data_IF_888642191863
#
_entry.id   IF_888642191863
#
_cell.length_a   1.000
_cell.length_b   1.000
_cell.length_c   1.000
_cell.angle_alpha   90.00
_cell.angle_beta   90.00
_cell.angle_gamma   90.00
#
_symmetry.space_group_name_H-M   'P 1'
#
loop_
_entity.id
_entity.type
_entity.pdbx_description
1 polymer ?
#
# COMPACT_ATOMS: atom_id res chain seq x y z
N UNK A 1 31.28 -34.21 18.41
CA UNK A 1 30.81 -33.63 17.28
C UNK A 1 29.11 -33.80 17.06
N UNK A 2 28.50 -32.60 17.26
CA UNK A 2 27.23 -32.47 17.12
C UNK A 2 26.28 -32.12 15.84
N UNK A 3 26.08 -33.46 15.09
CA UNK A 3 25.28 -32.44 14.02
C UNK A 3 24.26 -31.58 14.28
N UNK A 4 24.32 -30.83 13.91
CA UNK A 4 23.20 -29.69 13.97
C UNK A 4 22.11 -29.37 12.60
N UNK A 5 21.39 -30.46 12.76
CA UNK A 5 20.24 -30.58 11.95
C UNK A 5 19.76 -29.32 11.16
N UNK A 6 20.57 -29.37 9.77
CA UNK A 6 20.01 -27.77 9.00
C UNK A 6 18.42 -27.85 9.17
N UNK A 7 17.34 -28.16 9.05
CA UNK A 7 15.76 -28.14 9.44
C UNK A 7 15.41 -27.25 10.43
N UNK A 8 16.78 -27.70 11.76
CA UNK A 8 15.91 -26.56 12.97
C UNK A 8 16.48 -25.08 12.72
N UNK A 9 18.01 -25.14 11.88
CA UNK A 9 17.79 -23.86 11.56
C UNK A 9 17.19 -22.77 10.28
N UNK A 10 16.35 -23.50 9.47
CA UNK A 10 15.81 -23.35 8.54
C UNK A 10 14.24 -22.56 9.24
N UNK A 11 13.43 -23.96 10.05
CA UNK A 11 12.71 -23.06 11.26
C UNK A 11 12.98 -22.03 12.30
N UNK A 12 14.34 -22.06 12.66
CA UNK A 12 13.93 -20.40 13.79
C UNK A 12 14.39 -19.70 12.12
N UNK A 13 15.01 -19.10 11.02
CA UNK A 13 14.89 -18.48 10.19
C UNK A 13 13.15 -18.11 9.71
N UNK A 14 12.57 -19.20 9.76
CA UNK A 14 11.43 -19.15 9.20
C UNK A 14 10.49 -18.16 10.73
N UNK A 15 10.73 -18.58 11.61
CA UNK A 15 10.56 -18.25 12.91
C UNK A 15 10.56 -16.23 12.88
N UNK A 16 11.99 -16.01 12.72
CA UNK A 16 12.56 -14.66 12.86
C UNK A 16 11.66 -14.28 11.75
N UNK A 17 12.12 -14.92 10.65
CA UNK A 17 11.46 -13.81 9.45
C UNK A 17 9.48 -13.56 9.19
N UNK A 18 9.06 -14.82 10.12
CA UNK A 18 7.68 -14.27 10.48
C UNK A 18 7.65 -13.48 11.76
N UNK A 19 8.52 -13.38 12.96
CA UNK A 19 8.15 -12.69 13.23
C UNK A 19 8.77 -11.23 13.20
N UNK A 20 9.26 -11.06 11.77
CA UNK A 20 9.78 -9.88 10.74
C UNK A 20 8.23 -9.04 10.38
N UNK A 21 7.33 -9.66 10.39
CA UNK A 21 6.15 -9.35 9.99
C UNK A 21 5.10 -8.63 10.75
N UNK A 22 5.88 -8.82 12.69
CA UNK A 22 4.79 -8.03 13.32
C UNK A 22 5.17 -6.55 13.35
N UNK A 23 6.48 -6.04 12.73
CA UNK A 23 6.84 -4.62 12.79
C UNK A 23 6.01 -3.63 12.08
N UNK A 24 5.18 -3.98 11.00
CA UNK A 24 4.53 -3.43 10.02
C UNK A 24 3.43 -2.90 10.03
N UNK A 25 2.59 -3.06 10.88
CA UNK A 25 1.09 -3.00 10.83
C UNK A 25 1.33 -1.29 10.64
N UNK A 26 0.36 -0.58 10.05
CA UNK A 26 -0.09 0.33 10.68
C UNK A 26 -1.23 0.28 11.45
N UNK A 27 -1.41 1.42 12.64
CA UNK A 27 -2.23 1.27 13.73
C UNK A 27 -3.25 1.08 13.78
N UNK A 28 -4.44 0.27 13.86
CA UNK A 28 -5.98 0.53 13.80
C UNK A 28 -6.72 2.17 13.68
N UNK A 29 -5.77 2.76 14.53
CA UNK A 29 -6.01 4.09 14.84
C UNK A 29 -5.35 5.51 13.67
N UNK A 30 -4.96 4.62 13.10
CA UNK A 30 -3.73 5.61 11.87
C UNK A 30 -4.80 6.26 11.45
N UNK A 31 -4.97 7.99 11.41
CA UNK A 31 -6.10 8.76 10.60
C UNK A 31 -5.56 9.04 8.84
N UNK A 32 -6.62 9.13 8.47
CA UNK A 32 -6.26 9.12 6.62
C UNK A 32 -5.30 10.25 6.30
N UNK A 33 -5.39 11.29 7.06
CA UNK A 33 -4.13 12.50 6.66
C UNK A 33 -2.78 11.92 7.12
N UNK A 34 -2.63 11.19 8.09
CA UNK A 34 -1.43 10.57 8.17
C UNK A 34 -0.83 9.43 7.44
N UNK A 35 -1.76 8.43 6.79
CA UNK A 35 -1.51 7.55 5.92
C UNK A 35 -1.23 8.53 4.63
N UNK A 36 -1.74 9.41 4.35
CA UNK A 36 -1.36 10.54 2.59
C UNK A 36 -0.13 10.79 3.37
N UNK A 37 -0.07 11.64 4.32
CA UNK A 37 1.84 12.03 4.45
C UNK A 37 2.74 11.15 4.18
N UNK A 38 2.55 9.78 4.73
CA UNK A 38 3.40 8.76 4.51
C UNK A 38 3.91 8.33 3.10
N UNK A 39 2.61 8.16 2.70
CA UNK A 39 2.11 8.04 0.69
C UNK A 39 3.22 9.13 0.12
N UNK A 40 3.83 9.96 0.47
CA UNK A 40 4.43 11.45 0.00
C UNK A 40 6.15 10.77 0.14
N UNK A 41 6.61 9.94 0.97
CA UNK A 41 8.24 9.46 0.71
C UNK A 41 7.62 7.74 1.20
N UNK A 42 7.19 7.24 0.24
CA UNK A 42 6.57 5.80 0.51
C UNK A 42 7.85 4.49 0.45
N UNK A 43 7.91 3.97 1.56
CA UNK A 43 8.57 2.62 0.99
C UNK A 43 7.44 1.26 1.19
N UNK A 44 8.09 0.02 0.25
CA UNK A 44 7.21 -0.82 -0.23
C UNK A 44 6.26 -1.21 0.92
N UNK A 45 6.74 -1.06 2.73
CA UNK A 45 6.14 -1.61 3.93
C UNK A 45 5.06 -0.84 3.66
N UNK A 46 5.60 0.75 3.58
CA UNK A 46 3.87 1.78 3.91
C UNK A 46 2.95 1.52 2.93
N UNK A 47 3.55 1.30 1.66
CA UNK A 47 2.46 0.63 0.68
C UNK A 47 1.71 -0.67 1.24
N UNK A 48 2.53 -1.27 1.35
CA UNK A 48 1.50 -2.84 2.29
C UNK A 48 0.60 -2.73 3.42
N UNK A 49 1.06 -1.74 4.40
CA UNK A 49 0.58 -1.34 5.07
C UNK A 49 -0.77 -0.35 5.08
N UNK A 50 -0.55 0.86 4.29
CA UNK A 50 -1.95 1.61 3.42
C UNK A 50 -2.59 0.69 3.03
N UNK A 51 -2.36 -0.54 2.02
CA UNK A 51 -3.30 -1.56 1.52
C UNK A 51 -3.97 -2.04 2.39
N UNK A 52 -3.63 -2.79 3.63
CA UNK A 52 -4.10 -3.07 4.68
C UNK A 52 -5.41 -2.40 5.37
N UNK A 53 -4.97 -1.03 5.77
CA UNK A 53 -5.61 -0.11 6.01
C UNK A 53 -6.93 -0.10 5.55
N UNK A 54 -6.45 0.45 4.34
CA UNK A 54 -7.62 0.69 2.83
C UNK A 54 -8.44 -0.22 3.28
N UNK A 55 -8.09 -1.95 3.19
CA UNK A 55 -8.50 -2.67 3.17
C UNK A 55 -10.12 -2.89 4.14
N UNK A 56 -9.41 -2.39 5.55
CA UNK A 56 -10.26 -2.87 6.63
C UNK A 56 -10.69 -1.32 7.10
N UNK A 57 -11.41 -0.46 6.13
CA UNK A 57 -11.33 0.92 6.88
C UNK A 57 -12.81 0.87 6.20
N UNK A 58 -13.13 2.03 7.42
CA UNK A 58 -14.92 2.16 7.05
C UNK A 58 -15.08 3.43 6.15
N UNK A 59 -16.13 3.60 6.01
CA UNK A 59 -16.32 4.42 4.29
C UNK A 59 -16.06 5.81 5.03
N UNK A 60 -16.56 6.21 6.00
CA UNK A 60 -16.25 7.73 6.69
C UNK A 60 -14.83 7.69 6.77
N UNK A 61 -13.37 6.69 6.99
CA UNK A 61 -11.91 6.61 6.76
C UNK A 61 -12.02 6.87 5.40
N UNK A 62 -12.49 6.42 4.43
CA UNK A 62 -12.51 6.30 2.78
C UNK A 62 -12.48 7.82 2.22
N UNK A 63 -13.79 8.28 2.92
CA UNK A 63 -13.84 9.58 2.63
C UNK A 63 -13.13 10.76 3.01
N UNK A 64 -12.59 10.64 4.52
CA UNK A 64 -11.27 11.50 4.70
C UNK A 64 -10.03 11.35 4.37
N UNK A 65 -9.83 10.27 3.63
CA UNK A 65 -9.00 9.56 2.92
C UNK A 65 -8.37 10.12 1.45
N UNK A 66 -9.82 10.27 1.04
CA UNK A 66 -10.04 10.65 -0.59
C UNK A 66 -10.45 12.54 -0.85
N UNK A 67 -10.71 12.87 0.53
CA UNK A 67 -10.81 14.71 0.81
C UNK A 67 -9.55 15.35 1.37
N UNK A 68 -8.28 13.93 1.39
CA UNK A 68 -6.51 14.62 2.28
C UNK A 68 -6.42 14.45 1.02
N UNK A 69 -6.48 13.88 -0.24
CA UNK A 69 -6.13 13.73 -1.51
C UNK A 69 -4.99 12.23 -1.65
N UNK A 70 -5.97 11.62 -1.05
CA UNK A 70 -5.04 10.35 -0.91
C UNK A 70 -5.05 9.74 -2.45
N UNK A 71 -6.10 9.32 -3.22
CA UNK A 71 -5.93 9.57 -4.70
C UNK A 71 -5.24 9.83 -5.31
N UNK A 72 -4.78 11.12 -5.56
CA UNK A 72 -4.40 12.03 -5.92
C UNK A 72 -3.15 11.55 -5.68
N UNK A 73 -1.97 11.25 -4.68
CA UNK A 73 -1.00 10.91 -4.49
C UNK A 73 -0.36 9.80 -4.66
N UNK A 74 -1.81 8.68 -4.58
CA UNK A 74 -1.27 7.29 -5.52
C UNK A 74 -1.09 7.06 -6.49
N UNK A 75 -1.71 8.01 -7.75
CA UNK A 75 -1.56 8.26 -8.81
C UNK A 75 -0.40 8.77 -9.10
N UNK A 76 -0.15 10.17 -8.36
CA UNK A 76 1.05 10.87 -8.78
C UNK A 76 2.01 9.40 -8.47
N UNK A 77 2.03 8.56 -7.62
CA UNK A 77 3.01 7.23 -7.58
C UNK A 77 3.47 6.62 -8.66
N UNK A 78 1.83 6.27 -8.65
CA UNK A 78 1.91 5.24 -10.06
C UNK A 78 2.20 5.64 -11.28
N UNK A 79 2.41 6.97 -11.87
CA UNK A 79 3.18 7.79 -13.18
C UNK A 79 4.91 7.82 -12.84
N UNK A 80 5.16 8.02 -11.60
CA UNK A 80 6.50 7.97 -10.92
C UNK A 80 6.77 6.54 -11.22
N UNK A 81 6.40 5.39 -10.59
CA UNK A 81 7.11 3.90 -10.42
C UNK A 81 6.51 3.46 -11.82
N UNK A 82 5.80 3.69 -12.38
CA UNK A 82 5.24 3.14 -14.21
C UNK A 82 6.54 3.74 -15.01
N UNK A 83 7.12 4.18 -15.14
CA UNK A 83 8.50 5.61 -15.62
C UNK A 83 9.84 4.96 -15.40
N UNK A 84 9.80 3.99 -14.16
CA UNK A 84 10.92 3.86 -13.37
C UNK A 84 11.71 2.12 -14.24
N UNK A 85 13.00 2.27 -13.91
CA UNK A 85 13.62 1.01 -14.71
C UNK A 85 14.35 0.00 -13.58
N UNK A 86 14.20 -0.04 -12.40
CA UNK A 86 14.46 -0.91 -11.78
C UNK A 86 13.37 -1.48 -10.53
N UNK A 87 14.33 -2.92 -10.54
CA UNK A 87 13.00 -3.61 -9.96
C UNK A 87 12.42 -3.77 -8.33
N UNK A 88 12.72 -2.88 -7.94
CA UNK A 88 12.64 -2.63 -6.62
C UNK A 88 11.05 -2.03 -7.07
N UNK A 89 11.07 -0.70 -7.64
CA UNK A 89 10.54 0.30 -8.18
C UNK A 89 9.15 -0.75 -9.08
N UNK A 90 9.04 -1.55 -9.24
CA UNK A 90 8.36 -2.23 -9.97
C UNK A 90 7.55 -3.59 -8.84
N UNK A 91 8.18 -3.73 -7.91
CA UNK A 91 7.39 -4.28 -6.45
C UNK A 91 6.65 -3.25 -6.01
N UNK A 92 7.22 -2.57 -5.80
CA UNK A 92 6.92 -1.06 -5.29
C UNK A 92 5.17 -0.66 -6.03
N UNK A 93 5.29 -0.40 -7.51
CA UNK A 93 4.03 -0.06 -8.01
C UNK A 93 3.21 -1.49 -8.19
N UNK A 94 3.31 -2.57 -7.78
CA UNK A 94 2.44 -3.66 -7.77
C UNK A 94 1.83 -3.23 -6.47
N UNK A 95 2.59 -2.89 -5.44
CA UNK A 95 1.47 -2.49 -4.04
C UNK A 95 1.11 -1.06 -4.21
N UNK A 96 1.65 -0.30 -4.66
CA UNK A 96 0.77 0.74 -5.44
C UNK A 96 -0.32 0.51 -5.84
N UNK A 97 -0.35 -0.21 -6.91
CA UNK A 97 -1.99 -0.44 -7.85
C UNK A 97 -2.38 -1.28 -6.64
N UNK A 98 -2.10 -2.36 -5.81
CA UNK A 98 -3.08 -2.80 -5.14
C UNK A 98 -3.32 -1.91 -4.10
N UNK A 99 -3.09 -0.73 -3.58
CA UNK A 99 -4.08 0.46 -2.95
C UNK A 99 -4.87 1.15 -3.55
N UNK A 100 -4.58 1.40 -4.99
CA UNK A 100 -5.60 2.06 -5.97
C UNK A 100 -6.41 0.90 -5.92
N UNK A 101 -6.21 0.12 -6.12
CA UNK A 101 -7.62 -1.33 -6.60
C UNK A 101 -8.48 -1.16 -5.23
N UNK A 102 -8.18 -1.24 -4.30
CA UNK A 102 -8.74 -1.44 -3.02
C UNK A 102 -9.82 -0.04 -2.71
N UNK A 103 -9.07 1.41 -3.30
CA UNK A 103 -9.81 2.66 -3.07
C UNK A 103 -10.84 1.94 -4.09
N UNK A 104 -10.73 1.68 -5.28
CA UNK A 104 -11.77 1.82 -6.66
C UNK A 104 -12.93 0.20 -6.54
N UNK A 105 -11.83 -0.63 -5.66
CA UNK A 105 -13.45 -1.28 -5.02
C UNK A 105 -14.05 -1.17 -3.88
N UNK A 106 -13.85 -0.31 -3.46
CA UNK A 106 -15.12 0.81 -2.45
C UNK A 106 -16.16 1.69 -2.85
N UNK A 107 -17.42 1.31 -2.73
CA UNK A 107 -18.55 2.81 -3.41
C UNK A 107 -17.92 3.72 -3.21
N UNK A 108 -17.71 4.46 -1.94
CA UNK A 108 -17.29 5.76 -2.35
C UNK A 108 -16.04 6.20 -2.95
N UNK A 109 -15.25 5.01 -2.80
CA UNK A 109 -13.38 5.58 -3.68
C UNK A 109 -14.22 5.10 -5.24
N UNK A 110 -15.31 4.50 -5.79
CA UNK A 110 -15.71 4.03 -6.70
C UNK A 110 -16.36 5.62 -7.52
N UNK A 111 -17.10 6.03 -6.59
CA UNK A 111 -18.03 7.45 -6.78
C UNK A 111 -17.30 8.45 -6.95
N UNK A 112 -16.42 7.98 -5.97
CA UNK A 112 -15.24 9.38 -6.33
C UNK A 112 -14.20 9.41 -7.87
N UNK A 113 -14.37 8.21 -8.27
CA UNK A 113 -13.43 8.57 -9.60
C UNK A 113 -14.00 8.95 -10.49
N UNK A 114 -15.32 8.06 -10.54
CA UNK A 114 -16.41 8.29 -11.17
C UNK A 114 -16.19 10.33 -11.23
N UNK A 115 -16.62 10.47 -10.57
CA UNK A 115 -16.95 12.23 -10.14
C UNK A 115 -16.02 12.91 -10.79
N UNK A 116 -14.34 12.50 -11.01
CA UNK A 116 -13.81 13.10 -11.22
C UNK A 116 -12.72 12.57 -12.58
N UNK A 117 -13.09 12.93 -14.01
CA UNK A 117 -12.32 12.55 -15.07
C UNK A 117 -10.56 12.20 -15.61
N UNK A 118 -10.12 13.53 -14.29
CA UNK A 118 -9.03 13.59 -14.44
C UNK A 118 -8.09 12.34 -13.92
N UNK A 119 -8.77 11.66 -12.87
CA UNK A 119 -8.17 10.78 -12.36
C UNK A 119 -8.60 9.21 -13.03
N UNK A 120 -9.41 9.35 -13.44
CA UNK A 120 -9.70 8.05 -14.90
C UNK A 120 -8.56 8.27 -16.03
N UNK A 121 -8.44 9.55 -16.61
CA UNK A 121 -7.42 9.37 -17.46
C UNK A 121 -5.90 9.43 -16.95
N UNK A 122 -5.62 9.98 -15.63
CA UNK A 122 -4.07 9.04 -14.87
C UNK A 122 -3.75 7.74 -14.82
N UNK A 123 -5.33 7.10 -14.47
CA UNK A 123 -4.91 5.29 -14.25
C UNK A 123 -4.70 4.74 -15.76
N UNK A 124 -4.92 5.08 -16.82
CA UNK A 124 -4.52 4.56 -17.81
C UNK A 124 -3.68 5.01 -18.42
N UNK A 125 -2.14 6.22 -17.72
CA UNK A 125 -1.09 6.29 -17.89
C UNK A 125 -0.27 5.53 -17.41
N UNK A 126 -0.53 4.96 -16.17
CA UNK A 126 -0.16 3.64 -15.30
C UNK A 126 0.78 2.60 -16.01
#
# INVERSE_FOLDING_TARGET
>A
MSRITVKNKWSSLKRHLSAGDEGFWLSSEASPEYCVRLLRFPTLQTYYGIHNKLKSSSNGWMCEFLESNGMEVLLGALERLSSAKLFVDAVMLLECTSCIKTVMNSKTGLDFMVGNRDFTRRLGRG
#
